data_IF_902409121475
#
_entry.id   IF_902409121475
#
_cell.length_a   1.000
_cell.length_b   1.000
_cell.length_c   1.000
_cell.angle_alpha   90.00
_cell.angle_beta   90.00
_cell.angle_gamma   90.00
#
_symmetry.space_group_name_H-M   'P 1'
#
loop_
_entity.id
_entity.type
_entity.pdbx_description
1 polymer ?
#
# COMPACT_ATOMS: atom_id res chain seq x y z
N UNK A 1 12.55 -15.63 -4.11
CA UNK A 1 14.09 -15.12 -4.25
C UNK A 1 13.71 -14.75 -6.12
N UNK A 2 14.33 -13.20 -6.27
CA UNK A 2 13.82 -13.28 -7.83
C UNK A 2 15.19 -13.29 -8.23
N UNK A 3 14.96 -14.23 -9.57
CA UNK A 3 15.95 -14.11 -10.79
C UNK A 3 16.82 -13.21 -11.22
N UNK A 4 17.99 -12.71 -10.74
CA UNK A 4 18.64 -12.02 -11.51
C UNK A 4 19.45 -12.69 -12.53
N UNK A 5 18.93 -12.49 -13.81
CA UNK A 5 19.53 -12.73 -15.09
C UNK A 5 20.76 -10.98 -15.57
N UNK A 6 22.12 -11.43 -15.09
CA UNK A 6 23.80 -10.86 -14.96
C UNK A 6 24.18 -10.80 -16.26
N UNK A 7 23.89 -9.78 -17.73
CA UNK A 7 24.65 -10.68 -18.86
C UNK A 7 25.80 -9.96 -18.39
N UNK A 8 26.97 -10.83 -18.29
CA UNK A 8 27.94 -10.48 -18.06
C UNK A 8 28.93 -10.86 -19.58
N UNK A 9 29.30 -9.66 -19.82
CA UNK A 9 30.35 -9.37 -21.37
C UNK A 9 31.54 -10.47 -21.23
N UNK A 10 32.33 -11.21 -22.22
CA UNK A 10 33.12 -11.99 -22.60
C UNK A 10 34.54 -11.20 -22.27
N UNK A 11 35.02 -12.15 -20.76
CA UNK A 11 35.75 -12.14 -20.04
C UNK A 11 37.28 -11.42 -20.67
N UNK A 12 37.17 -11.39 -22.21
CA UNK A 12 38.41 -11.18 -22.93
C UNK A 12 38.83 -9.54 -23.29
N UNK A 13 39.61 -9.42 -23.29
CA UNK A 13 40.08 -7.73 -23.74
C UNK A 13 39.70 -6.47 -22.58
N UNK A 14 39.83 -5.89 -22.08
CA UNK A 14 39.64 -4.61 -21.39
C UNK A 14 39.59 -3.43 -22.70
N UNK A 15 38.23 -3.35 -22.65
CA UNK A 15 38.07 -1.92 -23.88
C UNK A 15 37.71 -0.72 -22.63
N UNK A 16 39.02 0.36 -22.90
CA UNK A 16 38.71 1.41 -22.10
C UNK A 16 37.66 2.88 -22.19
N UNK A 17 37.25 2.43 -23.34
CA UNK A 17 36.22 2.90 -23.86
C UNK A 17 34.65 2.70 -23.14
N UNK A 18 34.56 1.55 -22.99
CA UNK A 18 33.31 1.09 -22.32
C UNK A 18 33.80 0.66 -20.95
N UNK A 19 33.50 2.08 -20.32
CA UNK A 19 33.19 2.06 -18.66
C UNK A 19 31.98 1.08 -18.13
N UNK A 20 32.63 -0.24 -17.80
CA UNK A 20 31.83 -1.23 -17.27
C UNK A 20 30.51 -0.23 -16.30
N UNK A 21 29.85 0.34 -16.58
CA UNK A 21 28.73 0.97 -15.46
C UNK A 21 28.29 -0.71 -15.97
N UNK A 22 28.05 -1.12 -14.63
CA UNK A 22 27.17 -2.44 -14.60
C UNK A 22 25.44 -1.80 -13.88
N UNK A 23 24.92 -1.49 -14.71
CA UNK A 23 24.00 -0.66 -15.04
C UNK A 23 22.56 -1.98 -14.12
N UNK A 24 22.32 -1.89 -12.69
CA UNK A 24 20.95 -2.87 -12.54
C UNK A 24 19.81 -2.22 -12.77
N UNK A 25 19.20 -2.39 -13.97
CA UNK A 25 18.17 -2.25 -14.23
C UNK A 25 16.79 -2.67 -13.52
N UNK A 26 16.31 -2.71 -11.89
CA UNK A 26 14.79 -2.68 -11.60
C UNK A 26 13.97 -2.76 -12.02
N UNK A 27 13.68 -3.95 -12.86
CA UNK A 27 12.37 -3.51 -13.37
C UNK A 27 11.14 -2.73 -12.32
N UNK A 28 10.58 -2.08 -12.38
CA UNK A 28 9.29 -1.98 -11.18
C UNK A 28 8.59 -2.70 -10.74
N UNK A 29 8.53 -3.72 -9.30
CA UNK A 29 7.77 -4.68 -9.49
C UNK A 29 6.52 -4.71 -8.52
N UNK A 30 5.76 -4.98 -9.47
CA UNK A 30 4.43 -4.83 -9.36
C UNK A 30 3.94 -5.03 -7.52
N UNK A 31 3.36 -4.18 -7.35
CA UNK A 31 3.11 -4.07 -5.67
C UNK A 31 2.51 -5.46 -5.19
N UNK A 32 2.75 -6.49 -4.92
CA UNK A 32 1.94 -7.30 -4.38
C UNK A 32 0.89 -6.89 -3.79
N UNK A 33 -0.37 -7.01 -4.69
CA UNK A 33 -1.91 -6.85 -4.56
C UNK A 33 -2.13 -7.99 -3.49
N UNK A 34 -1.63 -8.04 -2.73
CA UNK A 34 -2.33 -9.00 -1.44
C UNK A 34 -4.11 -8.96 -1.38
N UNK A 35 -4.85 -10.24 -2.04
CA UNK A 35 -6.28 -9.98 -1.75
C UNK A 35 -6.40 -10.54 -0.23
N UNK A 36 -5.73 -10.15 0.89
CA UNK A 36 -5.53 -10.52 2.10
C UNK A 36 -6.56 -9.52 2.46
N UNK A 37 -7.61 -9.56 3.85
CA UNK A 37 -8.02 -8.16 4.16
C UNK A 37 -7.10 -7.61 5.20
N UNK A 38 -6.90 -6.30 4.89
CA UNK A 38 -6.26 -5.31 5.67
C UNK A 38 -7.19 -5.37 7.33
N UNK A 39 -6.09 -5.80 8.66
CA UNK A 39 -7.23 -6.26 9.92
C UNK A 39 -6.97 -4.75 9.92
N UNK A 40 -8.57 -3.90 10.33
CA UNK A 40 -8.98 -2.79 10.81
C UNK A 40 -9.03 -2.74 12.37
N UNK A 41 -7.94 -2.22 12.87
CA UNK A 41 -7.96 -2.35 14.08
C UNK A 41 -8.25 -0.97 15.42
N UNK A 42 -9.00 -0.46 15.23
CA UNK A 42 -9.74 0.69 16.08
C UNK A 42 -9.30 0.72 17.21
N UNK A 43 -8.98 1.71 17.58
CA UNK A 43 -8.84 2.18 19.80
C UNK A 43 -10.26 1.81 20.25
N UNK A 44 -10.01 1.33 21.65
CA UNK A 44 -11.33 0.82 22.56
C UNK A 44 -12.29 1.83 22.29
N UNK A 45 -12.08 3.35 22.52
CA UNK A 45 -12.92 4.03 22.20
C UNK A 45 -13.77 4.26 21.16
N UNK A 46 -13.21 4.00 19.74
CA UNK A 46 -13.69 3.90 18.89
C UNK A 46 -14.48 2.70 18.14
N UNK A 47 -14.22 1.79 19.04
CA UNK A 47 -14.57 0.58 18.51
C UNK A 47 -16.60 0.37 19.31
N UNK A 48 -16.27 1.44 20.67
CA UNK A 48 -17.61 1.16 21.44
C UNK A 48 -18.86 2.53 20.40
N UNK A 49 -17.82 2.99 19.70
CA UNK A 49 -18.56 4.43 19.08
C UNK A 49 -19.10 3.36 17.33
N UNK A 50 -18.60 2.51 17.16
CA UNK A 50 -18.57 2.02 15.51
C UNK A 50 -19.86 0.96 16.29
N UNK A 51 -19.30 0.20 17.23
CA UNK A 51 -20.84 -0.67 17.68
C UNK A 51 -22.03 -0.05 18.01
N UNK A 52 -22.02 0.85 18.41
CA UNK A 52 -23.14 1.28 18.75
C UNK A 52 -24.44 2.12 17.44
N UNK A 53 -22.99 3.01 16.61
CA UNK A 53 -23.61 2.94 15.56
C UNK A 53 -24.46 1.37 14.21
N UNK A 54 -23.42 0.75 14.59
CA UNK A 54 -23.87 -0.49 13.57
C UNK A 54 -24.86 -0.87 14.08
N UNK A 55 -25.65 -1.18 15.80
CA UNK A 55 -26.41 -1.72 16.52
C UNK A 55 -27.50 -0.97 15.69
N UNK A 56 -27.25 0.74 15.99
CA UNK A 56 -28.50 2.03 15.34
C UNK A 56 -29.05 1.54 13.80
N UNK A 57 -27.81 1.24 13.23
CA UNK A 57 -28.20 1.04 11.79
C UNK A 57 -28.63 -0.59 11.74
N UNK A 58 -28.60 -1.50 11.97
CA UNK A 58 -29.17 -2.72 11.54
C UNK A 58 -28.16 -3.43 10.71
N UNK A 59 -27.28 -3.29 10.41
CA UNK A 59 -25.99 -3.32 9.26
C UNK A 59 -25.03 -4.26 9.96
N UNK A 60 -24.27 -5.42 9.40
CA UNK A 60 -23.13 -5.99 9.63
C UNK A 60 -22.08 -5.06 9.73
N UNK A 61 -21.16 -4.81 10.57
CA UNK A 61 -20.20 -4.18 11.02
C UNK A 61 -19.40 -3.98 9.38
N UNK A 62 -19.18 -4.65 8.82
CA UNK A 62 -18.27 -5.12 7.74
C UNK A 62 -19.11 -3.69 6.59
N UNK A 63 -20.84 -4.06 6.53
CA UNK A 63 -21.37 -3.06 5.51
C UNK A 63 -20.96 -1.55 6.11
N UNK A 64 -21.40 -1.57 7.07
CA UNK A 64 -21.28 0.05 7.65
C UNK A 64 -20.10 0.63 7.56
N UNK A 65 -18.72 -0.53 7.70
CA UNK A 65 -17.35 0.15 7.70
C UNK A 65 -17.27 0.66 6.05
N UNK A 66 -17.45 -0.02 5.59
CA UNK A 66 -17.52 0.01 3.67
C UNK A 66 -18.62 1.33 3.77
N UNK A 67 -19.96 1.37 3.91
CA UNK A 67 -20.65 2.56 3.17
C UNK A 67 -19.65 4.22 4.24
N UNK A 68 -19.46 3.75 5.98
CA UNK A 68 -18.64 4.94 6.00
C UNK A 68 -16.85 5.17 5.29
N UNK A 69 -16.31 4.56 4.95
CA UNK A 69 -15.20 4.66 4.10
C UNK A 69 -15.62 5.61 2.64
N UNK A 70 -16.61 4.95 2.37
CA UNK A 70 -17.40 5.45 1.12
C UNK A 70 -17.49 6.96 1.39
N UNK A 71 -18.34 7.46 2.18
CA UNK A 71 -18.84 8.73 2.39
C UNK A 71 -17.71 9.47 2.76
N UNK A 72 -16.81 9.27 3.46
CA UNK A 72 -15.85 10.22 3.74
C UNK A 72 -14.92 10.35 2.30
N UNK A 73 -14.58 9.33 1.72
CA UNK A 73 -13.89 9.73 0.58
C UNK A 73 -14.73 10.52 -0.53
N UNK A 74 -16.13 10.35 -0.64
CA UNK A 74 -17.05 11.53 -1.20
C UNK A 74 -16.60 12.79 -0.59
N UNK A 75 -17.04 13.28 0.58
CA UNK A 75 -16.76 14.47 1.00
C UNK A 75 -15.62 14.13 2.45
N UNK A 76 -14.34 14.44 2.24
CA UNK A 76 -13.55 14.40 2.90
C UNK A 76 -13.63 15.84 3.79
N UNK A 77 -13.42 15.98 4.75
CA UNK A 77 -13.25 16.86 6.06
C UNK A 77 -12.12 17.90 5.45
N UNK A 78 -12.44 19.11 5.25
CA UNK A 78 -11.36 20.07 5.17
C UNK A 78 -9.93 19.65 6.02
N UNK A 79 -8.79 19.55 5.55
CA UNK A 79 -7.60 18.76 6.40
C UNK A 79 -7.30 20.07 7.31
N UNK A 80 -8.51 19.86 8.50
CA UNK A 80 -7.80 20.71 9.74
C UNK A 80 -6.31 20.95 10.11
N UNK A 81 -5.68 21.85 9.38
CA UNK A 81 -4.11 22.54 9.12
C UNK A 81 -3.64 22.36 10.26
N UNK A 82 -3.68 21.96 11.35
CA UNK A 82 -2.98 21.82 12.13
C UNK A 82 -1.68 21.57 12.22
N UNK A 83 -0.54 21.89 11.80
CA UNK A 83 0.76 21.90 11.40
C UNK A 83 1.20 21.61 13.50
N UNK A 84 1.20 20.22 13.19
CA UNK A 84 2.28 19.83 14.44
C UNK A 84 3.67 20.77 14.44
#
# INVERSE_FOLDING_TARGET
MAAVEGKTGNPGIRNPAKKNATSFTVKPGKEPRSHKPMAFRPTLSLEAEIEAAVEASGMTKTQWLEQAAIAFLKNPPEPTGEKI
#
